data_IF_204696292180
#
_entry.id   IF_204696292180
#
_cell.length_a   1.000
_cell.length_b   1.000
_cell.length_c   1.000
_cell.angle_alpha   90.00
_cell.angle_beta   90.00
_cell.angle_gamma   90.00
#
_symmetry.space_group_name_H-M   'P 1'
#
loop_
_entity.id
_entity.type
_entity.pdbx_description
1 polymer ?
#
# COMPACT_ATOMS: atom_id res chain seq x y z
N UNK A 1 27.29 5.05 -24.40
CA UNK A 1 26.56 3.79 -23.54
C UNK A 1 25.39 3.89 -24.23
N UNK A 2 24.13 3.20 -24.56
CA UNK A 2 23.00 3.32 -25.06
C UNK A 2 22.61 3.34 -23.79
N UNK A 3 21.29 4.01 -23.28
CA UNK A 3 20.30 4.31 -22.07
C UNK A 3 19.25 3.39 -23.08
N UNK A 4 19.23 1.96 -22.58
CA UNK A 4 18.00 1.30 -22.72
C UNK A 4 17.32 1.97 -21.68
N UNK A 5 16.28 2.22 -21.94
CA UNK A 5 15.18 2.80 -20.87
C UNK A 5 14.30 1.27 -20.65
N UNK A 6 14.90 0.62 -19.47
CA UNK A 6 14.11 -0.25 -19.19
C UNK A 6 12.61 -0.27 -18.50
N UNK A 7 11.90 -1.05 -19.05
CA UNK A 7 10.54 -1.10 -18.35
C UNK A 7 10.66 -1.08 -16.95
N UNK A 8 9.96 0.16 -16.30
CA UNK A 8 9.78 0.54 -14.88
C UNK A 8 8.44 -0.06 -15.03
N UNK A 9 7.77 -1.14 -13.33
CA UNK A 9 6.95 -1.33 -13.15
C UNK A 9 6.88 -0.20 -11.46
N UNK A 10 5.42 0.00 -11.49
CA UNK A 10 5.01 0.52 -10.16
C UNK A 10 4.13 -0.39 -9.35
N UNK A 11 4.38 -1.02 -8.17
CA UNK A 11 3.82 -1.67 -6.90
C UNK A 11 2.86 -1.09 -6.02
N UNK A 12 2.03 -1.10 -5.66
CA UNK A 12 1.48 -0.88 -4.77
C UNK A 12 0.38 -2.12 -3.88
N UNK A 13 1.67 -2.40 -2.75
CA UNK A 13 1.11 -3.63 -1.77
C UNK A 13 0.21 -3.63 -0.23
N UNK A 14 -0.35 -4.52 -0.11
CA UNK A 14 -0.97 -4.18 1.14
C UNK A 14 -0.73 -5.73 1.75
N UNK A 15 -0.04 -5.35 2.77
CA UNK A 15 0.33 -7.08 4.20
C UNK A 15 -0.83 -6.57 5.38
N UNK A 16 -1.90 -8.28 5.18
CA UNK A 16 -1.89 -8.29 6.42
C UNK A 16 -1.21 -8.91 7.18
N UNK A 17 -2.03 -8.96 8.67
CA UNK A 17 -1.23 -9.62 9.64
C UNK A 17 -1.50 -11.45 9.75
N UNK A 18 -2.77 -11.78 8.89
CA UNK A 18 -2.52 -13.24 8.43
C UNK A 18 -1.40 -13.40 7.33
N UNK A 19 -0.91 -12.87 7.02
CA UNK A 19 0.25 -12.71 5.79
C UNK A 19 -0.56 -12.68 4.36
N UNK A 20 -1.68 -12.18 4.05
CA UNK A 20 -2.22 -12.24 3.09
C UNK A 20 -1.95 -10.95 2.35
N UNK A 21 -1.74 -10.47 1.02
CA UNK A 21 -1.14 -9.91 0.17
C UNK A 21 -1.95 -9.34 -0.94
N UNK A 22 -2.67 -8.04 -0.45
CA UNK A 22 -3.32 -7.06 -1.93
C UNK A 22 -2.30 -6.54 -2.73
N UNK A 23 -2.30 -6.52 -4.29
CA UNK A 23 -0.95 -6.17 -5.18
C UNK A 23 -1.66 -5.61 -6.34
N UNK A 24 -1.24 -4.04 -6.43
CA UNK A 24 -1.91 -3.86 -7.88
C UNK A 24 -0.45 -3.20 -8.11
N UNK A 25 -0.30 -3.55 -9.69
CA UNK A 25 0.92 -3.98 -10.54
C UNK A 25 0.38 -2.90 -11.53
N UNK A 26 1.03 -1.61 -11.71
CA UNK A 26 1.50 -0.31 -12.87
C UNK A 26 2.85 -0.95 -13.52
N UNK A 27 2.16 -1.46 -15.58
CA UNK A 27 3.50 -1.07 -16.07
C UNK A 27 3.44 0.02 -16.83
N UNK A 28 4.51 0.98 -16.69
CA UNK A 28 5.12 2.32 -16.97
C UNK A 28 4.51 3.79 -16.51
N UNK A 29 3.51 3.38 -15.44
CA UNK A 29 3.34 4.29 -14.92
C UNK A 29 3.06 4.65 -13.50
N UNK A 30 3.24 6.03 -12.72
CA UNK A 30 3.46 6.11 -11.84
C UNK A 30 2.05 6.28 -11.26
N UNK A 31 1.98 5.74 -10.06
CA UNK A 31 0.60 5.68 -8.87
C UNK A 31 0.09 7.61 -8.81
N UNK A 32 -1.28 7.75 -9.03
CA UNK A 32 -1.57 8.90 -8.88
C UNK A 32 -2.50 9.04 -7.72
N UNK A 33 -2.58 9.91 -6.81
CA UNK A 33 -3.63 10.18 -5.92
C UNK A 33 -5.12 8.92 -6.41
N UNK A 34 -5.73 9.32 -7.72
CA UNK A 34 -6.88 8.66 -7.74
C UNK A 34 -6.62 6.60 -8.16
N UNK A 35 -5.72 6.80 -8.87
CA UNK A 35 -5.30 5.48 -8.82
C UNK A 35 -5.33 4.54 -7.91
N UNK A 36 -4.19 4.84 -6.75
CA UNK A 36 -4.33 4.76 -5.17
C UNK A 36 -5.66 4.48 -4.63
N UNK A 37 -6.35 5.82 -4.07
CA UNK A 37 -7.70 6.23 -4.13
C UNK A 37 -8.50 4.46 -4.37
N UNK A 38 -8.75 4.38 -5.59
CA UNK A 38 -9.26 3.15 -6.36
C UNK A 38 -8.86 1.81 -6.21
N UNK A 39 -7.90 1.86 -5.51
CA UNK A 39 -7.27 0.52 -5.20
C UNK A 39 -7.89 0.24 -3.23
N UNK A 40 -7.29 1.36 -2.80
CA UNK A 40 -7.48 1.42 -1.13
C UNK A 40 -9.38 1.64 -1.25
N UNK A 41 -10.27 1.53 -1.91
CA UNK A 41 -11.09 2.08 -1.51
C UNK A 41 -12.28 0.60 -2.47
N UNK A 42 -11.61 -0.04 -3.54
CA UNK A 42 -12.38 -0.80 -4.06
C UNK A 42 -11.71 -2.61 -3.68
N UNK A 43 -10.09 -2.03 -3.65
CA UNK A 43 -9.81 -3.67 -3.19
C UNK A 43 -9.22 -4.38 -2.28
N UNK A 44 -8.93 -2.67 -1.13
CA UNK A 44 -8.47 -3.29 0.21
C UNK A 44 -9.63 -2.78 1.51
N UNK A 45 -10.69 -1.83 1.52
CA UNK A 45 -11.27 -1.35 2.79
C UNK A 45 -12.16 -2.38 2.36
N UNK A 46 -13.10 -3.69 1.50
CA UNK A 46 -13.99 -4.40 1.46
C UNK A 46 -13.71 -5.76 1.79
N UNK A 47 -12.12 -5.94 1.91
CA UNK A 47 -11.72 -7.14 2.81
C UNK A 47 -11.19 -6.73 4.32
N UNK A 48 -11.76 -5.17 5.04
CA UNK A 48 -11.12 -4.76 6.04
C UNK A 48 -12.57 -5.21 7.08
N UNK A 49 -12.49 -5.05 8.65
CA UNK A 49 -13.53 -5.06 9.53
C UNK A 49 -13.80 -3.77 10.25
N UNK A 50 -14.73 -3.48 10.83
CA UNK A 50 -14.79 -2.42 11.69
C UNK A 50 -14.33 -3.23 13.15
N UNK A 51 -13.69 -2.25 14.08
CA UNK A 51 -13.13 -2.10 15.23
C UNK A 51 -14.27 -3.03 16.01
N UNK A 52 -13.84 -3.53 17.38
CA UNK A 52 -12.69 -4.57 17.11
C UNK A 52 -12.04 -5.89 16.74
N UNK A 53 -12.54 -6.01 15.75
CA UNK A 53 -12.06 -6.80 15.14
C UNK A 53 -10.67 -7.09 14.22
N UNK A 54 -10.40 -8.41 13.74
CA UNK A 54 -9.72 -8.43 12.97
C UNK A 54 -9.45 -7.59 11.92
N UNK A 55 -7.99 -6.99 11.23
CA UNK A 55 -8.11 -6.50 10.08
C UNK A 55 -8.27 -4.92 10.32
N UNK A 56 -8.83 -4.52 11.76
CA UNK A 56 -8.97 -3.14 11.32
C UNK A 56 -8.76 -2.04 11.51
N UNK A 57 -7.36 -2.17 11.58
CA UNK A 57 -6.67 -1.05 11.08
C UNK A 57 -5.56 -0.83 9.85
N UNK A 58 -5.87 0.24 9.22
CA UNK A 58 -5.00 0.59 7.95
C UNK A 58 -3.94 1.63 8.09
N UNK A 59 -2.49 0.83 8.44
CA UNK A 59 -1.55 1.17 8.35
C UNK A 59 -0.92 1.69 7.04
N UNK A 60 -0.49 2.68 7.10
CA UNK A 60 0.13 3.45 5.82
C UNK A 60 1.38 4.29 6.06
N UNK A 61 2.31 4.49 5.17
CA UNK A 61 3.56 4.90 5.27
C UNK A 61 2.96 6.58 5.63
N UNK A 62 4.20 7.71 5.49
CA UNK A 62 3.88 9.11 5.65
C UNK A 62 3.99 9.75 4.09
N UNK A 63 3.82 9.15 3.41
CA UNK A 63 3.99 9.64 2.18
C UNK A 63 2.65 10.62 1.74
N UNK A 64 2.80 11.96 0.92
CA UNK A 64 1.78 12.41 0.56
C UNK A 64 0.31 11.99 0.47
N UNK A 65 0.47 10.82 -0.89
CA UNK A 65 -0.57 10.25 -1.13
C UNK A 65 -1.35 9.51 -0.84
N UNK A 66 -0.69 9.05 0.41
CA UNK A 66 -1.53 7.98 1.51
C UNK A 66 -2.47 8.99 2.79
N UNK A 67 -2.55 10.55 2.08
CA UNK A 67 -3.10 11.29 3.45
C UNK A 67 -4.30 11.87 2.85
N UNK A 68 -5.04 10.76 1.74
CA UNK A 68 -6.06 11.34 0.82
C UNK A 68 -7.11 11.27 2.00
N UNK A 69 -8.04 12.45 1.92
CA UNK A 69 -9.15 13.02 3.09
C UNK A 69 -10.41 11.90 2.83
N UNK A 70 -10.30 11.88 1.27
CA UNK A 70 -11.21 10.65 0.96
C UNK A 70 -11.16 9.03 1.37
N UNK A 71 -10.12 9.19 1.48
CA UNK A 71 -9.55 6.97 1.95
C UNK A 71 -9.85 7.42 3.51
N UNK A 72 -9.58 8.42 4.10
CA UNK A 72 -9.39 8.26 5.71
C UNK A 72 -10.86 8.47 5.97
N UNK A 73 -11.77 9.25 5.55
CA UNK A 73 -13.24 9.38 5.72
C UNK A 73 -14.11 8.35 5.78
N UNK A 74 -13.89 7.70 4.88
CA UNK A 74 -14.38 6.57 4.15
C UNK A 74 -14.40 5.29 4.97
N UNK A 75 -12.73 5.63 5.18
CA UNK A 75 -12.09 4.08 6.21
C UNK A 75 -12.61 4.34 7.83
N UNK A 76 -12.84 5.46 8.03
CA UNK A 76 -13.47 5.98 9.62
C UNK A 76 -14.92 5.80 9.52
N UNK A 77 -15.30 6.17 8.22
CA UNK A 77 -17.07 5.99 8.65
C UNK A 77 -17.46 4.07 7.99
N UNK A 78 -16.58 3.34 7.84
CA UNK A 78 -16.89 1.48 7.96
C UNK A 78 -16.17 1.74 9.43
N UNK A 79 -15.79 2.58 10.44
CA UNK A 79 -15.34 2.01 12.03
C UNK A 79 -14.03 1.09 11.75
N UNK A 80 -13.19 1.44 10.42
CA UNK A 80 -11.53 1.10 10.58
C UNK A 80 -10.62 2.33 10.73
N UNK A 81 -10.02 2.08 11.58
CA UNK A 81 -8.60 2.91 12.26
C UNK A 81 -7.80 2.76 11.03
N UNK A 82 -7.45 4.48 11.14
CA UNK A 82 -6.20 4.59 10.31
C UNK A 82 -5.23 5.66 10.70
N UNK A 83 -3.98 4.42 10.70
CA UNK A 83 -2.94 5.34 11.45
C UNK A 83 -1.56 5.27 9.97
N UNK A 84 -0.53 6.62 10.32
CA UNK A 84 0.59 6.86 9.56
C UNK A 84 1.60 6.66 10.75
N UNK A 85 2.86 5.55 9.88
CA UNK A 85 3.74 5.55 9.91
C UNK A 85 4.38 6.79 10.27
N UNK A 86 5.58 6.97 11.28
CA UNK A 86 6.30 8.10 11.32
C UNK A 86 7.19 8.75 10.50
N UNK A 87 7.95 9.45 9.91
CA UNK A 87 8.20 10.07 8.93
C UNK A 87 10.04 8.78 8.43
N UNK A 88 10.15 8.48 7.41
CA UNK A 88 11.54 8.22 7.62
C UNK A 88 11.86 6.69 8.23
N UNK A 89 10.82 5.95 9.02
CA UNK A 89 10.25 4.72 9.45
C UNK A 89 10.32 3.60 9.05
N UNK A 90 11.31 3.40 7.76
CA UNK A 90 11.08 1.93 6.93
C UNK A 90 11.53 0.87 8.00
N UNK A 91 12.61 1.15 9.26
CA UNK A 91 12.59 -0.30 9.67
C UNK A 91 10.90 -0.74 10.34
N UNK A 92 9.79 0.30 10.59
CA UNK A 92 8.90 -0.40 11.04
C UNK A 92 7.65 -0.67 10.25
N UNK A 93 7.73 -1.11 9.04
CA UNK A 93 7.27 -1.17 8.03
C UNK A 93 7.38 -2.68 7.50
N UNK A 94 6.83 -3.95 7.85
CA UNK A 94 7.21 -4.89 7.27
C UNK A 94 6.73 -5.62 6.13
N UNK A 95 6.13 -4.98 5.09
CA UNK A 95 6.32 -4.58 3.70
C UNK A 95 8.02 -4.07 3.12
N UNK A 96 8.37 -3.76 3.76
CA UNK A 96 9.88 -3.44 2.99
C UNK A 96 10.76 -4.67 2.97
N UNK A 97 10.79 -5.77 4.22
CA UNK A 97 11.33 -6.78 4.32
C UNK A 97 10.99 -8.14 3.50
N UNK A 98 9.69 -8.11 2.77
CA UNK A 98 9.07 -8.78 1.68
C UNK A 98 9.60 -8.01 0.15
N UNK A 99 8.99 -6.94 -0.08
CA UNK A 99 9.80 -6.12 -0.88
C UNK A 99 11.22 -6.20 -1.46
N UNK A 100 11.91 -6.64 -0.43
CA UNK A 100 13.36 -6.96 -0.38
C UNK A 100 13.88 -8.44 -1.31
N UNK A 101 12.66 -9.49 -0.43
CA UNK A 101 12.55 -10.52 -0.92
C UNK A 101 12.39 -10.35 -2.78
N UNK A 102 11.30 -9.92 -2.69
CA UNK A 102 10.74 -9.75 -3.93
C UNK A 102 12.04 -9.14 -5.30
N UNK A 103 12.45 -8.27 -4.58
CA UNK A 103 13.61 -7.42 -5.51
C UNK A 103 14.07 -7.94 -5.87
N UNK A 104 15.09 -9.01 -4.81
CA UNK A 104 15.70 -10.09 -5.25
C UNK A 104 15.56 -11.32 -6.26
N UNK A 105 14.41 -11.37 -6.15
CA UNK A 105 14.09 -12.96 -6.70
C UNK A 105 13.95 -12.22 -8.37
N UNK A 106 13.18 -10.78 -8.44
CA UNK A 106 13.41 -10.27 -10.12
C UNK A 106 14.82 -9.91 -10.26
N UNK A 107 15.85 -9.71 -9.76
CA UNK A 107 17.30 -9.19 -10.35
C UNK A 107 18.08 -10.51 -10.53
N UNK A 108 17.59 -11.77 -10.45
CA UNK A 108 17.68 -12.83 -11.01
C UNK A 108 18.04 -13.09 -12.42
#
# INVERSE_FOLDING_TARGET
TQFVRNIRYSILPVLGIDGSLHVRLLKVCSFTCQSYEKFILQEVLPHMNCIPNADSVLVMDNTRIHKSQLVVKLATAAGIAVEFLPPYSPDTNPIEEAFSVYKAWLRR
#
